data_IF_319799680122
#
_entry.id   IF_319799680122
#
_cell.length_a   1.000
_cell.length_b   1.000
_cell.length_c   1.000
_cell.angle_alpha   90.00
_cell.angle_beta   90.00
_cell.angle_gamma   90.00
#
_symmetry.space_group_name_H-M   'P 1'
#
loop_
_entity.id
_entity.type
_entity.pdbx_description
1 polymer ?
#
# COMPACT_ATOMS: atom_id res chain seq x y z
N UNK A 1 -11.83 17.84 -26.43
CA UNK A 1 -12.62 17.92 -24.80
C UNK A 1 -13.24 18.75 -24.57
N UNK A 2 -14.58 19.67 -24.92
CA UNK A 2 -15.23 21.15 -24.59
C UNK A 2 -15.40 20.44 -22.93
N UNK A 3 -15.00 21.30 -22.01
CA UNK A 3 -15.41 21.47 -20.70
C UNK A 3 -16.35 22.47 -20.76
N UNK A 4 -17.92 22.70 -20.76
CA UNK A 4 -19.31 23.73 -20.95
C UNK A 4 -19.61 23.79 -19.20
N UNK A 5 -19.68 24.80 -18.78
CA UNK A 5 -20.07 25.27 -17.84
C UNK A 5 -19.59 25.76 -16.31
N UNK A 6 -17.97 26.65 -16.82
CA UNK A 6 -17.49 26.60 -15.70
C UNK A 6 -18.05 28.35 -15.45
N UNK A 7 -19.24 28.15 -14.66
CA UNK A 7 -19.79 29.30 -14.39
C UNK A 7 -19.21 30.05 -13.11
N UNK A 8 -18.73 30.99 -12.35
CA UNK A 8 -18.29 31.08 -11.54
C UNK A 8 -17.51 30.12 -10.16
N UNK A 9 -16.32 30.61 -9.61
CA UNK A 9 -15.07 29.59 -9.38
C UNK A 9 -15.57 29.09 -7.76
N UNK A 10 -16.40 29.33 -7.09
CA UNK A 10 -17.17 28.71 -5.75
C UNK A 10 -18.11 27.88 -5.86
N UNK A 11 -18.78 27.04 -6.57
CA UNK A 11 -19.88 26.64 -6.50
C UNK A 11 -19.47 25.24 -7.81
N UNK A 12 -18.84 24.32 -8.29
CA UNK A 12 -18.80 23.34 -9.18
C UNK A 12 -19.07 22.05 -8.58
N UNK A 13 -20.76 21.93 -8.33
CA UNK A 13 -21.36 20.75 -7.70
C UNK A 13 -20.77 19.51 -8.95
N UNK A 14 -20.83 19.52 -10.28
CA UNK A 14 -20.28 18.81 -11.26
C UNK A 14 -19.30 19.02 -12.51
N UNK A 15 -18.88 18.02 -12.68
CA UNK A 15 -18.15 17.56 -13.58
C UNK A 15 -17.95 16.44 -14.65
N UNK A 16 -18.98 16.87 -15.34
CA UNK A 16 -19.30 15.71 -16.72
C UNK A 16 -17.85 15.93 -18.19
N UNK A 17 -17.35 14.81 -18.03
CA UNK A 17 -16.79 14.36 -19.12
C UNK A 17 -17.20 13.77 -20.46
N UNK A 18 -17.91 14.38 -21.50
CA UNK A 18 -18.25 13.60 -22.22
C UNK A 18 -16.42 13.24 -23.30
N UNK A 19 -16.74 12.00 -23.49
CA UNK A 19 -15.71 11.35 -24.77
C UNK A 19 -16.28 11.24 -25.82
N UNK A 20 -16.07 11.70 -27.21
CA UNK A 20 -16.57 11.82 -28.40
C UNK A 20 -16.63 10.05 -28.54
N UNK A 21 -17.73 9.05 -29.33
CA UNK A 21 -17.66 7.97 -29.89
C UNK A 21 -16.94 7.88 -31.12
N UNK A 22 -16.00 6.73 -31.24
CA UNK A 22 -14.89 6.40 -32.23
C UNK A 22 -13.47 6.36 -32.42
N UNK A 23 -13.21 6.76 -31.04
CA UNK A 23 -11.52 6.54 -30.94
C UNK A 23 -11.29 4.49 -30.77
N UNK A 24 -10.64 3.92 -31.79
CA UNK A 24 -10.43 2.45 -31.42
C UNK A 24 -8.81 1.98 -30.68
N UNK A 25 -8.85 3.05 -30.22
CA UNK A 25 -7.15 2.87 -29.37
C UNK A 25 -7.56 2.65 -27.98
N UNK A 26 -8.88 2.95 -27.44
CA UNK A 26 -8.69 2.28 -26.27
C UNK A 26 -8.41 3.04 -24.93
N UNK A 27 -7.41 4.11 -24.60
CA UNK A 27 -6.68 4.82 -23.85
C UNK A 27 -7.46 6.36 -23.81
N UNK A 28 -8.20 6.73 -22.40
CA UNK A 28 -8.43 8.06 -22.08
C UNK A 28 -7.68 8.12 -21.00
N UNK A 29 -7.01 9.08 -21.07
CA UNK A 29 -6.63 9.94 -19.65
C UNK A 29 -7.27 11.18 -19.28
N UNK A 30 -8.00 11.26 -18.61
CA UNK A 30 -8.48 12.81 -18.10
C UNK A 30 -7.22 13.01 -17.32
N UNK A 31 -6.50 13.69 -17.71
CA UNK A 31 -5.39 15.00 -17.33
C UNK A 31 -6.44 16.00 -16.52
N UNK A 32 -6.37 16.25 -15.58
CA UNK A 32 -7.01 17.48 -15.03
C UNK A 32 -6.15 18.23 -13.86
N UNK A 33 -6.40 19.09 -14.24
CA UNK A 33 -5.51 20.69 -13.80
C UNK A 33 -6.13 20.35 -11.76
N UNK A 34 -5.77 19.57 -11.31
CA UNK A 34 -5.83 18.99 -9.90
C UNK A 34 -5.99 19.77 -8.91
N UNK A 35 -4.75 20.51 -8.49
CA UNK A 35 -4.28 21.66 -7.63
C UNK A 35 -5.69 22.56 -7.39
N UNK A 36 -6.60 23.12 -8.27
CA UNK A 36 -7.46 24.15 -8.26
C UNK A 36 -8.86 23.59 -7.57
N UNK A 37 -9.05 21.58 -7.15
CA UNK A 37 -10.05 21.10 -6.98
C UNK A 37 -9.84 20.82 -5.78
N UNK A 38 -8.90 20.45 -5.01
CA UNK A 38 -8.48 20.16 -3.48
C UNK A 38 -8.25 21.12 -2.69
N UNK A 39 -7.60 22.37 -2.70
CA UNK A 39 -7.63 23.12 -2.17
C UNK A 39 -8.70 24.64 -2.35
N UNK A 40 -8.77 25.55 -1.28
CA UNK A 40 -9.01 27.11 -1.27
C UNK A 40 -8.13 27.97 -1.84
N UNK A 41 -7.14 27.24 -2.50
CA UNK A 41 -5.53 28.03 -2.80
C UNK A 41 -5.87 28.32 -4.18
N UNK A 42 -5.01 29.59 -4.56
CA UNK A 42 -4.50 30.03 -6.12
C UNK A 42 -4.94 28.76 -6.91
N UNK A 43 -5.78 29.36 -8.39
CA UNK A 43 -6.30 29.02 -9.54
C UNK A 43 -4.56 28.81 -10.18
N UNK A 44 -4.15 27.76 -10.65
CA UNK A 44 -3.16 27.59 -11.58
C UNK A 44 -3.35 27.54 -12.90
N UNK A 45 -3.29 28.52 -14.20
CA UNK A 45 -3.27 28.22 -15.11
C UNK A 45 -2.47 27.71 -16.08
N UNK A 46 -1.39 27.26 -15.19
CA UNK A 46 0.33 26.66 -15.86
C UNK A 46 -0.40 24.80 -16.11
N UNK A 47 0.64 24.37 -17.43
CA UNK A 47 0.49 22.80 -17.42
C UNK A 47 0.89 22.46 -16.06
N UNK A 48 0.78 21.70 -15.85
CA UNK A 48 1.49 20.40 -14.55
C UNK A 48 2.39 20.05 -15.08
N UNK A 49 3.91 19.85 -14.73
CA UNK A 49 5.13 19.44 -15.27
C UNK A 49 4.19 17.65 -14.63
N UNK A 50 5.32 16.73 -15.37
CA UNK A 50 5.29 15.87 -14.99
C UNK A 50 5.75 15.47 -13.05
N UNK A 51 5.29 14.99 -12.43
CA UNK A 51 5.09 15.18 -10.94
C UNK A 51 4.81 15.66 -10.66
N UNK A 52 3.78 16.73 -10.54
CA UNK A 52 2.86 17.99 -9.98
C UNK A 52 1.36 16.98 -10.28
N UNK A 53 1.02 16.08 -10.35
CA UNK A 53 -0.21 15.21 -10.60
C UNK A 53 0.08 14.07 -9.44
N UNK A 54 0.23 14.72 -8.30
CA UNK A 54 0.05 13.23 -7.51
C UNK A 54 -1.02 12.33 -6.44
N UNK A 55 -2.00 13.74 -6.55
CA UNK A 55 -3.38 13.37 -5.61
C UNK A 55 -4.39 14.21 -6.31
N UNK A 56 -5.33 13.26 -6.12
CA UNK A 56 -6.88 13.90 -6.11
C UNK A 56 -8.03 13.17 -4.82
N UNK A 57 -8.03 14.17 -4.61
CA UNK A 57 -9.29 14.33 -3.42
C UNK A 57 -11.02 14.25 -3.71
N UNK A 58 -11.34 13.07 -3.70
CA UNK A 58 -12.70 13.00 -3.34
C UNK A 58 -13.44 13.21 -2.03
N UNK A 59 -14.51 13.30 -1.67
CA UNK A 59 -15.34 13.16 -0.50
C UNK A 59 -15.76 12.10 -0.85
N UNK A 60 -16.03 11.27 -2.00
CA UNK A 60 -16.58 9.82 -2.15
C UNK A 60 -16.39 9.52 -3.53
N UNK A 61 -15.90 8.43 -3.52
CA UNK A 61 -15.53 7.88 -4.85
C UNK A 61 -16.56 6.35 -4.67
N UNK A 62 -17.46 6.27 -5.91
CA UNK A 62 -18.13 5.20 -6.06
C UNK A 62 -17.67 4.84 -7.62
N UNK A 63 -17.76 3.36 -7.94
CA UNK A 63 -17.05 2.68 -9.26
C UNK A 63 -17.81 1.50 -8.79
N UNK A 64 -17.85 1.01 -10.18
CA UNK A 64 -18.24 -0.69 -10.14
C UNK A 64 -17.78 -1.68 -10.10
N UNK A 65 -15.92 -1.44 -10.71
CA UNK A 65 -14.90 -1.82 -10.50
C UNK A 65 -13.65 -0.89 -10.96
N UNK A 66 -12.44 -0.70 -10.74
CA UNK A 66 -11.35 -0.22 -10.01
C UNK A 66 -10.27 -1.41 -10.46
N UNK A 67 -9.40 -0.81 -11.80
CA UNK A 67 -8.37 -1.27 -12.46
C UNK A 67 -7.26 -0.98 -12.44
N UNK A 68 -6.36 -1.88 -11.92
CA UNK A 68 -4.55 -1.29 -11.74
C UNK A 68 -4.54 0.10 -10.57
N UNK A 69 -5.52 0.02 -9.86
CA UNK A 69 -5.31 1.34 -8.28
C UNK A 69 -4.62 0.45 -7.57
N UNK A 70 -4.98 -1.00 -7.40
CA UNK A 70 -3.98 -1.90 -6.41
C UNK A 70 -3.00 -2.51 -6.87
N UNK A 71 -1.86 -1.78 -7.15
CA UNK A 71 -0.33 -2.59 -7.33
C UNK A 71 -0.34 -3.78 -6.58
N UNK A 72 0.20 -3.99 -5.20
CA UNK A 72 1.01 -5.11 -4.88
C UNK A 72 0.24 -5.51 -3.77
N UNK A 73 0.20 -4.57 -2.96
CA UNK A 73 -0.75 -5.15 -1.73
C UNK A 73 -1.77 -3.55 -0.76
N UNK A 74 -2.62 -4.05 -0.75
CA UNK A 74 -3.53 -3.07 0.28
C UNK A 74 -3.03 -3.12 1.76
N UNK A 75 -2.84 -0.82 1.77
CA UNK A 75 -2.33 -1.03 3.12
C UNK A 75 -3.38 -0.15 4.38
N UNK A 76 -3.38 -0.37 5.17
CA UNK A 76 -3.99 0.69 6.16
C UNK A 76 -2.98 1.16 7.10
N UNK A 77 -3.18 2.54 7.33
CA UNK A 77 -1.97 3.71 8.68
C UNK A 77 -2.16 3.25 9.27
N UNK A 78 -1.24 3.23 10.46
CA UNK A 78 -1.96 2.70 11.90
C UNK A 78 -0.66 3.66 12.24
N UNK A 79 -0.65 3.88 13.85
CA UNK A 79 0.09 4.66 14.90
C UNK A 79 1.12 3.75 15.07
N UNK A 80 2.27 4.17 15.36
CA UNK A 80 3.64 4.05 15.74
C UNK A 80 4.46 4.93 16.92
N UNK A 81 4.83 4.04 18.15
CA UNK A 81 5.59 5.06 18.83
C UNK A 81 7.02 5.41 18.34
N UNK A 82 7.51 4.72 17.67
CA UNK A 82 8.66 4.88 17.11
C UNK A 82 8.97 4.45 15.20
N UNK A 83 9.28 5.32 14.98
CA UNK A 83 9.35 4.98 13.23
C UNK A 83 10.05 3.19 12.72
N UNK A 84 9.52 2.98 12.38
CA UNK A 84 9.44 1.45 11.75
C UNK A 84 9.79 1.84 10.08
N UNK A 85 11.16 0.97 9.85
CA UNK A 85 11.14 0.51 8.25
C UNK A 85 9.97 -0.28 7.84
N UNK A 86 9.68 0.06 6.22
CA UNK A 86 9.27 -1.38 5.70
C UNK A 86 10.08 -1.98 5.41
N UNK A 87 9.24 -3.29 5.29
CA UNK A 87 9.84 -4.46 5.24
C UNK A 87 9.94 -5.27 7.15
N UNK A 88 9.65 -5.00 8.03
CA UNK A 88 9.52 -5.49 9.51
C UNK A 88 8.44 -5.73 9.63
N UNK A 89 8.16 -6.64 10.62
CA UNK A 89 7.20 -7.08 11.43
C UNK A 89 7.24 -6.23 12.69
N UNK A 90 5.80 -6.11 12.98
CA UNK A 90 5.34 -4.77 13.85
C UNK A 90 4.42 -5.86 14.84
N UNK A 91 3.70 -5.65 15.93
CA UNK A 91 2.75 -6.11 16.64
C UNK A 91 1.82 -5.09 17.30
N UNK A 92 0.64 -5.48 17.53
CA UNK A 92 -0.32 -4.14 18.16
C UNK A 92 -0.18 -4.27 20.14
N UNK A 93 -0.02 -3.54 20.19
CA UNK A 93 0.30 -3.16 21.86
C UNK A 93 -0.82 -3.12 21.97
N UNK A 94 -1.98 -3.25 23.39
CA UNK A 94 -3.53 -3.40 24.16
C UNK A 94 -3.81 -1.93 24.06
N UNK A 95 -2.81 -0.81 23.89
CA UNK A 95 -2.90 0.62 23.77
C UNK A 95 -3.47 0.92 22.17
N UNK A 96 -3.53 0.44 20.98
CA UNK A 96 -3.79 0.27 19.74
C UNK A 96 -2.38 0.84 18.91
N UNK A 97 -1.16 0.83 19.89
CA UNK A 97 0.17 1.59 19.14
C UNK A 97 0.59 0.26 18.52
N UNK A 98 1.69 0.24 17.31
CA UNK A 98 2.72 -0.81 17.36
C UNK A 98 3.87 -0.78 17.38
N UNK A 99 4.46 -1.75 17.61
CA UNK A 99 5.92 -2.13 18.09
C UNK A 99 6.61 -3.12 17.07
N UNK A 100 7.77 -3.19 17.22
CA UNK A 100 8.16 -3.85 16.30
C UNK A 100 8.23 -5.32 17.26
N UNK A 101 8.17 -6.54 16.18
CA UNK A 101 8.36 -7.82 16.53
C UNK A 101 10.09 -8.22 17.75
N UNK A 102 9.83 -8.53 19.16
CA UNK A 102 10.54 -9.11 19.26
C UNK A 102 11.04 -10.36 19.66
N UNK A 103 10.30 -11.23 19.26
CA UNK A 103 10.12 -12.81 19.29
C UNK A 103 9.04 -13.50 18.67
N UNK A 104 9.53 -14.78 17.76
CA UNK A 104 8.54 -15.68 17.62
C UNK A 104 6.87 -15.74 17.91
N UNK A 105 6.08 -16.06 17.20
CA UNK A 105 4.99 -16.26 17.67
C UNK A 105 4.28 -14.95 18.00
N UNK A 106 4.62 -14.10 17.87
CA UNK A 106 4.14 -13.20 18.87
C UNK A 106 2.34 -12.80 18.17
N UNK A 107 1.53 -12.72 19.10
CA UNK A 107 -0.11 -12.23 18.75
C UNK A 107 -0.01 -11.16 18.02
N UNK A 108 -0.99 -10.72 16.66
CA UNK A 108 -1.31 -9.70 16.15
C UNK A 108 -0.61 -9.10 15.10
N UNK A 109 0.44 -9.65 14.53
CA UNK A 109 1.67 -9.34 13.83
C UNK A 109 1.63 -8.88 12.47
N UNK A 110 2.00 -8.38 11.92
CA UNK A 110 1.94 -7.74 10.46
C UNK A 110 2.93 -6.90 9.84
N UNK A 111 2.78 -6.39 8.79
CA UNK A 111 3.98 -6.53 7.86
C UNK A 111 3.75 -4.85 7.45
N UNK A 112 5.27 -4.19 7.79
CA UNK A 112 5.05 -2.61 7.44
C UNK A 112 5.12 -2.38 5.88
N UNK A 113 4.21 -1.89 5.17
CA UNK A 113 4.45 -1.87 3.82
C UNK A 113 4.99 -0.20 3.30
N UNK A 114 6.08 -0.87 1.82
CA UNK A 114 6.22 0.01 0.89
C UNK A 114 6.31 0.00 -0.37
N UNK A 115 5.49 -1.39 -1.03
CA UNK A 115 4.47 -1.46 -1.75
C UNK A 115 3.22 -1.83 -2.18
N UNK A 116 2.47 -0.78 -1.03
CA UNK A 116 0.88 -0.51 -1.57
C UNK A 116 0.60 0.34 -2.63
N UNK A 117 -0.35 -0.14 -3.27
CA UNK A 117 -1.01 0.41 -4.53
C UNK A 117 -1.92 1.12 -3.93
N UNK A 118 -2.99 0.57 -2.81
CA UNK A 118 -4.03 1.75 -2.27
C UNK A 118 -3.38 1.34 -0.73
N UNK A 119 -3.54 2.29 -0.47
CA UNK A 119 -4.31 2.34 1.41
C UNK A 119 -5.41 3.61 1.89
N UNK A 120 -5.47 3.39 3.13
CA UNK A 120 -6.64 4.12 4.29
C UNK A 120 -5.99 4.27 5.46
N UNK A 121 -6.48 5.60 5.72
CA UNK A 121 -6.50 5.83 7.48
C UNK A 121 -5.07 6.56 7.51
N UNK A 122 -4.90 7.22 6.78
CA UNK A 122 -3.61 8.42 7.19
C UNK A 122 -4.28 9.71 7.43
N UNK A 123 -3.16 9.50 8.79
CA UNK A 123 -3.77 11.16 9.53
C UNK A 123 -2.54 11.81 10.12
N UNK A 124 -2.35 12.47 10.90
CA UNK A 124 -1.57 13.18 11.75
C UNK A 124 -0.44 12.29 12.75
N UNK A 125 -1.57 11.37 13.15
CA UNK A 125 -1.09 9.95 14.24
C UNK A 125 -0.71 9.05 13.26
N UNK A 126 -1.46 8.84 12.51
CA UNK A 126 -1.50 7.14 11.80
C UNK A 126 -0.54 7.70 10.81
N UNK A 127 0.74 6.84 10.65
CA UNK A 127 1.99 7.39 9.43
C UNK A 127 2.24 5.91 9.01
N UNK A 128 2.40 4.78 9.59
CA UNK A 128 2.84 3.46 9.18
C UNK A 128 2.33 2.36 7.97
N UNK A 129 2.20 2.55 6.82
CA UNK A 129 1.37 1.34 6.09
C UNK A 129 1.53 0.48 6.76
N UNK A 130 0.88 -0.48 7.24
CA UNK A 130 0.57 -2.10 7.28
C UNK A 130 -0.46 -3.05 6.13
N UNK A 131 0.22 -4.03 5.54
CA UNK A 131 -0.19 -4.77 4.78
C UNK A 131 -1.35 -5.44 5.13
N UNK A 132 -2.64 -5.03 4.86
CA UNK A 132 -3.26 -6.19 4.63
C UNK A 132 -4.34 -7.18 4.44
N UNK A 133 -3.98 -6.83 2.63
CA UNK A 133 -4.08 -8.26 1.73
C UNK A 133 -2.91 -7.96 0.42
N UNK A 134 -2.82 -8.95 0.11
CA UNK A 134 -1.79 -8.71 -0.87
C UNK A 134 -0.62 -9.81 -0.89
N UNK A 135 0.79 -8.82 -1.41
CA UNK A 135 2.01 -9.34 -2.00
C UNK A 135 2.62 -8.18 -0.78
N UNK A 136 3.54 -8.37 0.10
CA UNK A 136 4.67 -7.00 0.76
C UNK A 136 5.84 -7.76 1.34
N UNK A 137 7.00 -7.39 0.53
CA UNK A 137 8.96 -7.61 0.81
C UNK A 137 8.59 -7.53 2.22
N UNK A 138 8.92 -8.26 3.00
CA UNK A 138 9.10 -8.29 4.80
C UNK A 138 11.24 -9.28 4.64
N UNK A 139 11.64 -8.53 5.68
CA UNK A 139 13.03 -9.63 6.12
C UNK A 139 12.88 -10.60 7.12
N UNK A 140 13.03 -11.70 6.47
CA UNK A 140 13.46 -13.01 6.84
C UNK A 140 14.74 -13.42 8.24
N UNK A 141 14.05 -13.72 9.24
CA UNK A 141 15.10 -13.92 10.27
C UNK A 141 15.85 -15.21 9.92
N UNK A 142 15.95 -16.10 9.27
CA UNK A 142 16.36 -17.35 8.79
C UNK A 142 17.24 -16.92 7.63
N UNK A 143 17.93 -18.02 7.41
CA UNK A 143 18.59 -17.78 5.71
C UNK A 143 17.39 -17.65 4.92
N UNK A 144 17.57 -16.55 4.14
CA UNK A 144 16.50 -16.48 3.06
C UNK A 144 16.81 -17.53 2.03
N UNK A 145 17.63 -17.81 1.73
CA UNK A 145 17.54 -19.19 0.58
C UNK A 145 17.24 -20.35 1.18
N UNK A 146 17.06 -20.51 2.49
CA UNK A 146 15.85 -21.30 3.17
C UNK A 146 14.40 -21.73 2.90
N UNK A 147 13.99 -20.62 2.50
CA UNK A 147 12.39 -20.10 2.60
C UNK A 147 11.87 -20.89 1.35
N UNK A 148 11.03 -21.44 0.61
CA UNK A 148 10.74 -21.73 -0.20
C UNK A 148 9.06 -21.37 -0.58
N UNK A 149 8.32 -21.01 -1.46
CA UNK A 149 6.99 -20.69 -2.07
C UNK A 149 5.87 -21.76 -1.13
N UNK A 150 5.06 -20.87 -0.97
CA UNK A 150 3.90 -21.50 0.20
C UNK A 150 4.68 -22.03 1.96
N UNK A 151 5.66 -21.52 2.30
CA UNK A 151 6.22 -21.91 3.33
C UNK A 151 5.31 -20.97 4.16
N UNK A 152 4.88 -20.90 5.69
CA UNK A 152 3.65 -20.46 6.06
C UNK A 152 4.86 -19.21 6.98
N UNK A 153 4.73 -17.89 7.49
CA UNK A 153 5.70 -17.02 8.38
C UNK A 153 4.80 -16.85 9.10
N UNK A 154 5.30 -16.93 10.52
CA UNK A 154 5.32 -15.43 11.97
C UNK A 154 5.95 -14.52 11.65
N UNK A 155 5.81 -13.70 13.27
CA UNK A 155 6.62 -12.81 13.29
C UNK A 155 8.02 -13.73 14.37
N UNK A 156 9.14 -12.50 13.63
CA UNK A 156 10.54 -13.45 14.65
C UNK A 156 11.16 -12.16 15.12
N UNK A 157 11.96 -12.67 15.52
CA UNK A 157 13.09 -11.51 16.34
C UNK A 157 13.46 -10.45 15.62
N UNK A 158 13.62 -9.37 16.15
CA UNK A 158 13.82 -8.01 15.90
C UNK A 158 13.33 -7.64 14.75
N UNK A 159 11.88 -7.63 14.74
CA UNK A 159 10.72 -7.06 13.38
C UNK A 159 10.95 -8.21 12.42
N UNK A 160 11.59 -9.39 12.13
CA UNK A 160 11.71 -10.20 11.36
C UNK A 160 10.55 -10.67 11.29
N UNK A 161 10.49 -11.43 10.53
CA UNK A 161 9.36 -13.10 10.00
C UNK A 161 10.54 -14.04 9.99
N UNK A 162 9.25 -15.01 10.94
CA UNK A 162 10.23 -16.71 10.52
C UNK A 162 9.31 -17.83 10.52
N UNK A 163 9.99 -18.58 9.96
CA UNK A 163 9.55 -19.99 8.68
C UNK A 163 8.86 -20.72 10.08
N UNK A 164 7.21 -20.88 9.79
CA UNK A 164 6.57 -22.12 10.91
C UNK A 164 6.65 -23.20 10.83
N UNK A 165 6.84 -24.06 11.36
CA UNK A 165 7.23 -25.81 11.59
C UNK A 165 5.34 -26.28 11.59
N UNK A 166 5.38 -27.53 11.03
CA UNK A 166 3.92 -28.09 10.97
C UNK A 166 2.98 -27.85 12.39
N UNK A 167 4.15 -28.60 12.99
CA UNK A 167 3.65 -28.15 14.67
C UNK A 167 3.03 -26.60 15.29
N UNK A 168 3.49 -25.95 15.10
CA UNK A 168 3.15 -24.49 15.00
C UNK A 168 2.23 -24.50 14.39
N UNK A 169 2.34 -24.42 13.19
CA UNK A 169 0.78 -24.58 12.34
C UNK A 169 -0.65 -25.26 12.74
N UNK A 170 -0.53 -26.48 13.27
CA UNK A 170 -1.48 -26.64 14.09
C UNK A 170 -1.96 -25.95 15.84
N UNK A 171 -1.02 -25.69 16.21
CA UNK A 171 -1.04 -25.37 17.39
C UNK A 171 -1.60 -23.76 17.30
N UNK A 172 -1.01 -23.17 16.77
CA UNK A 172 -1.22 -21.83 16.32
C UNK A 172 -1.35 -21.10 15.42
N UNK A 173 -2.87 -21.51 14.98
CA UNK A 173 -2.64 -21.15 12.93
C UNK A 173 -3.07 -19.49 13.15
N UNK A 174 -3.59 -18.94 14.44
CA UNK A 174 -3.97 -17.51 13.95
C UNK A 174 -1.87 -16.75 14.48
N UNK A 175 -1.36 -17.29 14.44
CA UNK A 175 -0.35 -16.21 14.59
C UNK A 175 0.64 -16.55 12.75
N UNK A 176 -0.36 -17.22 11.78
CA UNK A 176 0.15 -16.70 10.73
C UNK A 176 -0.03 -15.56 10.09
N UNK A 177 0.85 -14.66 9.84
CA UNK A 177 0.99 -13.64 9.31
C UNK A 177 0.72 -14.02 7.73
N UNK A 178 0.90 -14.66 6.85
CA UNK A 178 0.72 -15.37 5.51
C UNK A 178 1.80 -16.06 4.84
N UNK A 179 2.13 -16.77 3.86
CA UNK A 179 2.74 -17.55 3.21
C UNK A 179 4.09 -17.10 2.24
N UNK A 180 5.04 -17.53 2.33
CA UNK A 180 5.78 -17.25 0.95
C UNK A 180 5.68 -17.30 -0.21
N UNK A 181 5.84 -16.04 -1.03
CA UNK A 181 5.23 -15.98 -2.64
C UNK A 181 6.27 -16.37 -3.30
N UNK A 182 7.26 -15.17 -2.58
CA UNK A 182 8.65 -15.66 -3.80
C UNK A 182 9.91 -15.18 -3.18
N UNK A 183 11.15 -15.53 -3.69
CA UNK A 183 12.13 -15.17 -3.22
C UNK A 183 12.75 -14.40 -4.59
N UNK A 184 13.00 -13.23 -4.73
CA UNK A 184 13.46 -12.19 -5.47
C UNK A 184 14.47 -12.77 -5.68
N UNK A 185 15.37 -12.50 -6.82
CA UNK A 185 16.70 -12.92 -7.62
C UNK A 185 16.90 -11.11 -8.03
N UNK A 186 16.47 -10.47 -7.70
CA UNK A 186 16.38 -8.72 -8.38
C UNK A 186 16.58 -7.67 -7.32
N UNK A 187 17.02 -6.86 -7.45
CA UNK A 187 17.33 -5.73 -6.35
C UNK A 187 16.38 -4.47 -6.08
N UNK A 188 15.57 -4.38 -7.19
CA UNK A 188 14.66 -3.05 -7.02
C UNK A 188 13.27 -4.17 -7.86
N UNK A 189 12.33 -3.43 -7.62
CA UNK A 189 10.67 -3.83 -7.71
C UNK A 189 10.07 -2.20 -8.10
N UNK A 190 9.01 -2.56 -9.62
CA UNK A 190 8.35 -1.97 -9.94
C UNK A 190 8.70 -0.23 -10.47
N UNK A 191 7.90 0.84 -10.51
CA UNK A 191 8.57 1.90 -10.68
C UNK A 191 8.17 2.84 -10.22
N UNK A 192 8.38 2.44 -8.95
CA UNK A 192 8.54 3.02 -7.47
C UNK A 192 9.72 2.90 -7.15
N UNK A 193 10.60 2.01 -7.82
CA UNK A 193 11.88 1.71 -7.08
C UNK A 193 12.25 0.68 -6.07
N UNK A 194 11.33 0.32 -5.39
CA UNK A 194 11.47 -0.12 -4.30
C UNK A 194 12.37 -1.15 -4.33
N UNK A 195 13.47 -0.85 -2.96
CA UNK A 195 14.93 -1.63 -2.93
C UNK A 195 14.38 -2.93 -1.83
N UNK A 196 14.57 -4.33 -2.77
CA UNK A 196 14.45 -5.62 -2.28
C UNK A 196 15.25 -5.57 -0.84
N UNK A 197 16.18 -5.26 -0.92
CA UNK A 197 17.49 -5.24 0.34
C UNK A 197 17.32 -7.00 0.97
N UNK A 198 18.04 -7.78 0.18
CA UNK A 198 17.44 -9.22 1.07
C UNK A 198 16.09 -9.52 1.79
N UNK A 199 14.94 -8.88 1.35
CA UNK A 199 13.84 -8.94 1.18
C UNK A 199 12.86 -9.82 0.52
N UNK A 200 11.80 -11.01 1.19
CA UNK A 200 11.16 -11.63 0.57
C UNK A 200 9.33 -11.62 0.56
N UNK A 201 9.10 -11.93 -0.98
CA UNK A 201 7.54 -11.87 -0.97
C UNK A 201 6.68 -12.69 0.00
N UNK A 202 5.97 -11.54 0.40
CA UNK A 202 4.92 -12.96 1.70
C UNK A 202 3.59 -12.59 1.11
N UNK A 203 2.61 -13.09 0.27
CA UNK A 203 1.15 -13.12 0.71
C UNK A 203 0.57 -13.26 2.05
N UNK A 204 -0.01 -11.81 2.11
CA UNK A 204 -0.67 -11.51 3.64
C UNK A 204 -1.68 -12.35 3.18
N UNK A 205 -2.36 -12.42 4.62
CA UNK A 205 -3.50 -13.48 5.04
C UNK A 205 -4.56 -12.32 4.87
#
# INVERSE_FOLDING_TARGET
IKVKGLASADNISDLYVYLPWGYSDGYYSIKGYYNTWAHKGTRSTAEPTSGEVQNCVFGAFRAGQVYGAVWNDYAEYRRTKKYVQPGYCVIETGKGDLIKSSERLQPGANIVSDTFGFAIGETEQTKTPLAVSGRVLAYPYEDRDSYQAGDPVCSGPNGTISKMTREEVREYPERIIGTVSEIPDYEVWGTGNVKVNNRIWIKVK
#
